data_IF_463935516986
#
_entry.id   IF_463935516986
#
_cell.length_a   1.000
_cell.length_b   1.000
_cell.length_c   1.000
_cell.angle_alpha   90.00
_cell.angle_beta   90.00
_cell.angle_gamma   90.00
#
_symmetry.space_group_name_H-M   'P 1'
#
loop_
_entity.id
_entity.type
_entity.pdbx_description
1 polymer ?
#
# COMPACT_ATOMS: atom_id res chain seq x y z
N UNK A 1 -25.31 -48.64 -14.81
CA UNK A 1 -24.54 -48.50 -13.76
C UNK A 1 -23.70 -47.31 -13.86
N UNK A 2 -23.78 -46.67 -13.08
CA UNK A 2 -23.13 -45.20 -13.40
C UNK A 2 -21.79 -45.01 -12.86
N UNK A 3 -20.83 -44.30 -13.75
CA UNK A 3 -19.47 -44.32 -13.16
C UNK A 3 -19.26 -42.72 -12.76
N UNK A 4 -19.30 -42.46 -11.47
CA UNK A 4 -18.86 -41.56 -10.42
C UNK A 4 -17.45 -41.33 -11.03
N UNK A 5 -16.58 -39.99 -11.69
CA UNK A 5 -15.64 -39.51 -11.87
C UNK A 5 -15.45 -38.95 -10.57
N UNK A 6 -14.55 -39.66 -9.66
CA UNK A 6 -14.20 -39.16 -8.56
C UNK A 6 -12.81 -37.61 -9.51
N UNK A 7 -13.71 -36.34 -9.01
CA UNK A 7 -12.17 -35.34 -10.01
C UNK A 7 -11.50 -35.35 -8.58
N UNK A 8 -10.17 -35.36 -8.95
CA UNK A 8 -9.03 -35.53 -7.75
C UNK A 8 -9.06 -33.62 -7.24
N UNK A 9 -9.38 -33.51 -5.89
CA UNK A 9 -8.94 -32.63 -5.50
C UNK A 9 -7.46 -32.73 -5.55
N UNK A 10 -6.84 -31.38 -6.36
CA UNK A 10 -5.49 -31.33 -5.65
C UNK A 10 -4.98 -30.51 -4.69
N UNK A 11 -5.23 -30.90 -3.14
CA UNK A 11 -5.08 -30.20 -2.04
C UNK A 11 -3.36 -29.33 -2.07
N UNK A 12 -3.49 -28.27 -2.98
CA UNK A 12 -2.11 -27.48 -2.87
C UNK A 12 -1.92 -26.97 -1.50
N UNK A 13 -1.42 -27.70 -0.44
CA UNK A 13 -0.87 -27.43 0.87
C UNK A 13 0.02 -26.20 0.69
N UNK A 14 -0.43 -25.19 0.46
CA UNK A 14 0.72 -23.70 0.39
C UNK A 14 1.14 -24.08 2.10
N UNK A 15 2.66 -24.12 2.03
CA UNK A 15 2.81 -24.66 3.53
C UNK A 15 3.05 -23.05 4.13
N UNK A 16 2.06 -22.74 5.22
CA UNK A 16 1.97 -21.33 5.86
C UNK A 16 3.66 -21.27 6.14
N UNK A 17 4.25 -20.06 5.81
CA UNK A 17 5.52 -19.19 6.40
C UNK A 17 5.83 -19.58 8.30
N UNK A 18 7.12 -20.02 8.73
CA UNK A 18 6.67 -20.34 9.77
C UNK A 18 7.38 -18.94 10.39
N UNK A 19 7.57 -18.92 11.67
CA UNK A 19 7.99 -18.19 12.21
C UNK A 19 9.65 -17.23 11.91
N UNK A 20 10.28 -18.50 11.88
CA UNK A 20 11.91 -18.89 11.48
C UNK A 20 11.90 -17.67 10.19
N UNK A 21 11.34 -18.33 9.04
CA UNK A 21 11.11 -17.37 7.68
C UNK A 21 10.37 -16.16 8.34
N UNK A 22 9.73 -15.34 8.77
CA UNK A 22 9.42 -14.79 8.86
C UNK A 22 10.20 -13.30 9.31
N UNK A 23 11.33 -14.19 10.69
CA UNK A 23 12.11 -13.57 11.19
C UNK A 23 13.58 -12.94 10.64
N UNK A 24 13.70 -14.15 9.35
CA UNK A 24 14.37 -14.37 8.62
C UNK A 24 14.31 -12.89 7.31
N UNK A 25 12.92 -13.33 6.94
CA UNK A 25 12.44 -11.87 5.90
C UNK A 25 12.80 -10.60 6.65
N UNK A 26 12.52 -10.40 7.65
CA UNK A 26 12.35 -9.85 9.09
C UNK A 26 13.78 -8.73 8.57
N UNK A 27 14.69 -9.66 8.96
CA UNK A 27 16.44 -9.67 9.10
C UNK A 27 16.73 -8.89 7.66
N UNK A 28 16.62 -9.41 6.24
CA UNK A 28 17.09 -9.23 5.39
C UNK A 28 16.64 -7.78 5.03
N UNK A 29 15.32 -7.59 5.01
CA UNK A 29 14.69 -6.40 5.11
C UNK A 29 15.23 -4.76 5.79
N UNK A 30 15.59 -5.22 6.76
CA UNK A 30 15.97 -4.42 7.76
C UNK A 30 17.83 -4.20 7.41
N UNK A 31 18.11 -4.80 6.75
CA UNK A 31 19.94 -4.98 5.61
C UNK A 31 19.68 -3.94 4.62
N UNK A 32 18.73 -4.27 3.62
CA UNK A 32 18.84 -3.25 2.53
C UNK A 32 17.39 -2.81 2.11
N UNK A 33 16.35 -3.65 2.48
CA UNK A 33 15.10 -2.77 1.69
C UNK A 33 14.61 -1.55 2.53
N UNK A 34 14.65 -1.87 3.59
CA UNK A 34 14.65 -0.32 4.56
C UNK A 34 15.02 1.22 4.20
N UNK A 35 16.00 0.79 3.39
CA UNK A 35 16.88 2.17 3.01
C UNK A 35 15.88 2.81 2.16
N UNK A 36 15.08 2.28 1.22
CA UNK A 36 13.76 2.79 -0.10
C UNK A 36 12.61 2.50 0.84
N UNK A 37 12.28 1.44 0.92
CA UNK A 37 11.06 1.11 1.47
C UNK A 37 10.19 1.36 2.74
N UNK A 38 11.29 2.04 3.51
CA UNK A 38 11.14 2.65 5.17
C UNK A 38 11.45 1.67 6.06
N UNK A 39 11.36 1.80 7.23
CA UNK A 39 11.85 0.76 8.33
C UNK A 39 10.22 0.10 8.75
N UNK A 40 9.60 0.58 8.34
CA UNK A 40 7.89 0.25 8.40
C UNK A 40 6.94 -0.48 7.48
N UNK A 41 8.05 -0.28 6.07
CA UNK A 41 7.37 -0.74 4.87
C UNK A 41 6.33 0.38 4.16
N UNK A 42 6.53 1.65 4.89
CA UNK A 42 5.77 2.88 4.50
C UNK A 42 6.07 3.68 3.30
N UNK A 43 7.51 3.12 2.69
CA UNK A 43 7.94 3.70 1.89
C UNK A 43 8.46 4.68 1.97
N UNK A 44 9.38 5.48 0.52
CA UNK A 44 10.41 6.49 0.80
C UNK A 44 10.54 7.07 -0.70
N UNK A 45 12.18 6.67 -1.01
CA UNK A 45 12.40 6.63 -1.90
C UNK A 45 11.91 5.51 -2.88
N UNK A 46 11.73 4.32 -2.32
CA UNK A 46 10.91 3.29 -2.75
C UNK A 46 9.14 3.28 -2.63
N UNK A 47 8.08 2.26 -3.21
CA UNK A 47 6.93 2.93 -2.90
C UNK A 47 6.70 2.06 -1.56
N UNK A 48 5.68 2.48 -0.77
CA UNK A 48 5.01 1.61 -0.15
C UNK A 48 4.93 0.08 -0.24
N UNK A 49 5.40 -0.61 0.67
CA UNK A 49 5.09 -2.19 0.54
C UNK A 49 4.14 -2.69 1.14
N UNK A 50 2.86 -1.64 1.73
CA UNK A 50 1.77 -1.82 2.89
C UNK A 50 0.86 -1.13 2.45
N UNK A 51 0.57 -0.68 1.31
CA UNK A 51 -0.44 0.04 0.91
C UNK A 51 -1.28 -0.90 -0.12
N UNK A 52 -2.37 -0.14 -0.38
CA UNK A 52 -3.51 -0.32 -1.24
C UNK A 52 -3.52 -0.95 -2.60
N UNK A 53 -2.42 -0.08 -3.26
CA UNK A 53 -1.48 0.21 -4.69
C UNK A 53 -0.50 -0.93 -4.93
N UNK A 54 -0.77 -2.12 -6.02
CA UNK A 54 0.31 -2.31 -6.03
C UNK A 54 0.62 -2.73 -7.55
N UNK A 55 1.77 -1.62 -8.23
CA UNK A 55 1.48 -1.70 -9.74
C UNK A 55 2.36 -2.81 -10.31
N UNK A 56 3.18 -3.61 -10.09
CA UNK A 56 3.46 -4.69 -10.38
C UNK A 56 2.42 -6.20 -9.88
N UNK A 57 1.54 -5.95 -9.21
CA UNK A 57 1.01 -6.90 -8.31
C UNK A 57 0.97 -7.37 -7.21
N UNK A 58 -0.08 -7.82 -6.67
CA UNK A 58 -0.28 -8.04 -4.86
C UNK A 58 0.14 -9.65 -4.70
N UNK A 59 0.58 -10.25 -5.56
CA UNK A 59 0.47 -11.79 -5.33
C UNK A 59 1.63 -12.19 -5.04
N UNK A 60 1.80 -13.50 -4.02
CA UNK A 60 2.71 -13.81 -4.10
C UNK A 60 4.22 -14.14 -4.78
N UNK A 61 3.95 -14.64 -6.20
CA UNK A 61 4.66 -14.84 -7.37
C UNK A 61 4.90 -13.37 -8.43
N UNK A 62 4.47 -12.43 -8.19
CA UNK A 62 4.62 -11.23 -8.63
C UNK A 62 5.44 -10.66 -7.77
N UNK A 63 5.00 -10.33 -6.47
CA UNK A 63 6.03 -10.17 -5.18
C UNK A 63 7.49 -10.31 -5.79
N UNK A 64 7.52 -11.96 -5.60
CA UNK A 64 9.01 -12.48 -5.65
C UNK A 64 9.15 -11.92 -6.89
N UNK A 65 8.98 -12.23 -8.35
CA UNK A 65 9.50 -11.89 -9.61
C UNK A 65 9.86 -10.35 -9.49
N UNK A 66 9.08 -9.48 -8.76
CA UNK A 66 9.70 -7.99 -8.57
C UNK A 66 10.86 -8.37 -7.65
N UNK A 67 10.84 -9.12 -6.74
CA UNK A 67 12.02 -8.85 -5.84
C UNK A 67 13.46 -9.79 -6.63
N UNK A 68 13.15 -10.51 -7.64
CA UNK A 68 13.96 -11.23 -8.39
C UNK A 68 14.24 -10.39 -9.48
N UNK A 69 13.75 -10.09 -10.19
CA UNK A 69 14.01 -9.37 -11.34
C UNK A 69 14.36 -7.60 -11.04
N UNK A 70 14.06 -7.21 -10.96
CA UNK A 70 13.86 -5.70 -9.90
C UNK A 70 12.65 -4.44 -10.91
N UNK A 71 13.13 -3.65 -10.96
CA UNK A 71 12.23 -2.58 -11.96
C UNK A 71 13.00 -2.15 -13.05
N UNK A 72 13.07 -2.23 -14.29
CA UNK A 72 13.64 -1.12 -15.03
C UNK A 72 13.49 -0.13 -15.09
N UNK A 73 14.47 0.71 -15.33
CA UNK A 73 14.11 2.14 -15.48
C UNK A 73 14.32 2.62 -13.65
N UNK A 74 14.12 2.31 -12.90
CA UNK A 74 13.90 2.12 -11.29
C UNK A 74 15.44 1.93 -10.74
N UNK A 75 15.83 2.33 -9.31
CA UNK A 75 16.85 2.23 -8.43
C UNK A 75 16.50 0.84 -7.44
N UNK A 76 15.44 0.09 -8.17
CA UNK A 76 14.98 -1.17 -7.54
C UNK A 76 15.93 -2.42 -8.46
N UNK A 77 16.70 -3.10 -8.00
CA UNK A 77 17.92 -4.16 -8.76
C UNK A 77 16.99 -5.45 -8.55
N UNK A 78 17.54 -6.71 -9.17
CA UNK A 78 17.67 -7.59 -9.20
C UNK A 78 18.33 -8.13 -7.97
N UNK A 79 17.46 -9.04 -7.43
CA UNK A 79 17.77 -9.68 -5.98
C UNK A 79 18.08 -11.12 -5.91
N UNK A 80 18.09 -11.75 -7.41
CA UNK A 80 18.16 -13.21 -7.56
C UNK A 80 19.58 -13.83 -7.43
N UNK A 81 20.56 -12.71 -7.85
CA UNK A 81 21.67 -13.35 -7.90
C UNK A 81 22.60 -12.70 -6.41
N UNK A 82 21.74 -11.83 -5.81
CA UNK A 82 22.49 -11.22 -4.29
C UNK A 82 22.00 -12.25 -3.13
N UNK A 83 20.57 -12.82 -3.16
CA UNK A 83 20.24 -14.04 -2.16
C UNK A 83 19.79 -14.89 -2.27
N UNK A 84 20.12 -16.17 -2.02
CA UNK A 84 19.33 -17.24 -1.91
C UNK A 84 17.82 -17.68 -2.36
N UNK A 85 17.05 -18.41 -3.02
CA UNK A 85 16.07 -18.09 -2.91
C UNK A 85 15.01 -18.63 -1.43
N UNK A 86 15.05 -19.78 -0.77
CA UNK A 86 15.28 -19.73 0.40
C UNK A 86 14.86 -18.34 1.25
N UNK A 87 16.04 -17.41 0.88
CA UNK A 87 15.99 -16.02 1.80
C UNK A 87 15.04 -15.14 1.24
N UNK A 88 15.32 -15.02 -0.23
CA UNK A 88 13.60 -14.07 -1.30
C UNK A 88 12.27 -14.50 -0.66
N UNK A 89 11.90 -15.90 -0.50
CA UNK A 89 10.78 -16.58 -0.50
C UNK A 89 10.07 -15.89 1.04
N UNK A 90 11.40 -16.14 2.37
CA UNK A 90 11.58 -15.06 3.55
C UNK A 90 10.99 -13.65 3.55
N UNK A 91 11.84 -13.25 2.25
CA UNK A 91 11.80 -11.76 2.32
C UNK A 91 10.18 -11.69 1.69
N UNK A 92 9.54 -12.20 0.73
CA UNK A 92 8.59 -11.89 0.17
C UNK A 92 7.57 -12.23 1.53
N UNK A 93 7.98 -13.35 2.16
CA UNK A 93 6.61 -14.13 3.48
C UNK A 93 6.70 -13.06 4.47
N UNK A 94 7.58 -12.42 4.80
CA UNK A 94 7.36 -11.25 6.02
C UNK A 94 6.62 -10.14 5.26
N UNK A 95 7.02 -9.75 3.72
CA UNK A 95 6.43 -8.51 2.90
C UNK A 95 4.72 -8.59 3.14
N UNK A 96 4.43 -9.99 2.89
CA UNK A 96 3.25 -10.27 3.00
C UNK A 96 2.54 -10.48 3.98
N UNK A 97 3.53 -11.11 5.29
CA UNK A 97 2.68 -10.65 6.91
C UNK A 97 2.25 -9.09 7.12
N UNK A 98 2.85 -8.43 6.85
CA UNK A 98 2.86 -7.25 6.81
C UNK A 98 1.35 -6.37 6.10
N UNK A 99 0.58 -7.27 5.40
CA UNK A 99 -0.24 -6.64 4.71
C UNK A 99 -1.99 -6.90 5.28
N UNK A 100 -2.60 -6.05 5.06
CA UNK A 100 -4.36 -6.31 5.71
C UNK A 100 -4.92 -5.53 4.68
N UNK A 101 -6.88 -6.12 4.76
CA UNK A 101 -7.26 -5.69 3.66
C UNK A 101 -7.72 -6.65 2.19
N UNK A 102 -8.26 -6.00 0.93
CA UNK A 102 -8.31 -6.77 0.42
C UNK A 102 -7.04 -6.71 -0.90
N UNK A 103 -7.21 -7.72 -1.44
CA UNK A 103 -5.63 -8.00 -2.79
C UNK A 103 -5.83 -8.72 -3.44
N UNK A 104 -5.40 -8.73 -4.86
CA UNK A 104 -5.23 -9.62 -5.55
C UNK A 104 -6.69 -9.55 -6.63
N UNK A 105 -6.95 -8.31 -6.74
CA UNK A 105 -8.53 -8.19 -7.45
C UNK A 105 -8.38 -8.16 -8.56
N UNK A 106 -9.36 -8.98 -8.82
CA UNK A 106 -9.42 -9.47 -10.51
C UNK A 106 -11.35 -9.25 -10.97
N UNK A 107 -11.33 -7.57 -11.46
CA UNK A 107 -12.65 -7.19 -11.92
C UNK A 107 -12.69 -8.30 -13.25
N UNK A 108 -13.55 -8.90 -13.70
CA UNK A 108 -14.56 -9.39 -14.84
C UNK A 108 -15.76 -8.61 -14.98
N UNK A 109 -16.16 -8.43 -16.13
CA UNK A 109 -17.51 -7.89 -16.60
C UNK A 109 -18.08 -8.84 -17.59
N UNK A 110 -19.57 -8.76 -17.61
CA UNK A 110 -20.18 -9.56 -18.34
C UNK A 110 -21.44 -8.88 -18.97
N UNK A 111 -22.11 -9.64 -19.95
CA UNK A 111 -23.28 -8.77 -20.45
C UNK A 111 -24.48 -8.91 -19.38
N UNK A 112 -25.40 -8.15 -19.75
CA UNK A 112 -26.84 -7.77 -18.19
C UNK A 112 -27.88 -9.08 -18.68
N UNK A 113 -28.14 -9.17 -19.71
CA UNK A 113 -29.03 -10.25 -20.14
C UNK A 113 -28.86 -11.08 -19.59
N UNK A 114 -27.78 -11.91 -19.73
CA UNK A 114 -27.97 -13.27 -18.72
C UNK A 114 -28.50 -13.58 -17.18
N UNK A 115 -28.08 -11.99 -16.29
CA UNK A 115 -28.70 -12.46 -15.01
C UNK A 115 -29.59 -11.17 -14.38
N UNK A 116 -30.18 -10.80 -15.28
CA UNK A 116 -31.55 -9.54 -15.00
C UNK A 116 -32.78 -10.41 -14.47
N UNK A 117 -32.80 -9.31 -13.45
CA UNK A 117 -33.56 -10.13 -12.34
C UNK A 117 -33.56 -11.30 -11.79
N UNK A 118 -32.37 -11.72 -11.78
CA UNK A 118 -31.68 -12.86 -10.64
C UNK A 118 -30.86 -12.55 -9.86
N UNK A 119 -31.01 -13.32 -8.79
CA UNK A 119 -29.90 -12.93 -7.48
C UNK A 119 -28.70 -13.86 -7.46
N UNK A 120 -27.34 -12.74 -7.53
CA UNK A 120 -26.70 -13.33 -7.97
C UNK A 120 -25.89 -14.27 -7.26
N UNK A 121 -25.21 -15.19 -7.81
CA UNK A 121 -24.66 -16.73 -7.05
C UNK A 121 -22.63 -16.57 -7.68
N UNK A 122 -22.28 -17.56 -7.54
CA UNK A 122 -21.17 -17.81 -7.94
C UNK A 122 -21.71 -19.02 -9.66
N UNK A 123 -22.56 -19.92 -9.10
CA UNK A 123 -23.37 -20.95 -9.99
C UNK A 123 -24.53 -19.94 -11.03
N UNK A 124 -24.37 -18.55 -10.93
CA UNK A 124 -25.25 -17.89 -11.80
C UNK A 124 -24.01 -17.59 -13.28
N UNK A 125 -23.13 -17.89 -12.45
CA UNK A 125 -21.72 -16.83 -13.50
C UNK A 125 -20.95 -18.48 -14.21
N UNK A 126 -21.28 -19.51 -13.81
CA UNK A 126 -20.89 -20.93 -14.41
C UNK A 126 -20.86 -21.13 -15.82
N UNK A 127 -20.19 -20.62 -16.88
CA UNK A 127 -20.30 -21.18 -17.97
C UNK A 127 -20.84 -20.04 -18.70
N UNK A 128 -20.74 -18.43 -17.95
CA UNK A 128 -20.72 -17.62 -19.02
C UNK A 128 -19.47 -16.98 -18.71
N UNK A 129 -19.51 -16.48 -20.25
CA UNK A 129 -18.13 -15.78 -20.50
C UNK A 129 -17.64 -14.20 -20.11
N UNK A 130 -16.85 -14.33 -19.66
CA UNK A 130 -16.44 -12.53 -19.03
C UNK A 130 -16.41 -12.24 -20.68
N UNK A 131 -16.67 -10.20 -20.43
CA UNK A 131 -16.15 -9.83 -21.69
C UNK A 131 -15.24 -8.83 -21.41
N UNK A 132 -14.70 -8.65 -20.21
CA UNK A 132 -13.17 -8.51 -19.78
C UNK A 132 -13.20 -8.91 -18.96
N UNK A 133 -11.16 -9.30 -18.59
CA UNK A 133 -11.02 -9.41 -16.96
C UNK A 133 -9.95 -8.66 -16.97
N UNK A 134 -9.96 -7.45 -15.70
CA UNK A 134 -8.83 -6.61 -15.64
C UNK A 134 -7.91 -6.87 -13.85
N UNK A 135 -7.14 -7.13 -13.87
CA UNK A 135 -6.45 -7.17 -12.59
C UNK A 135 -6.48 -5.99 -11.62
N UNK A 136 -6.98 -5.46 -10.94
CA UNK A 136 -7.49 -4.00 -10.49
C UNK A 136 -5.64 -3.60 -9.18
N UNK A 137 -4.76 -3.33 -9.63
CA UNK A 137 -3.54 -2.79 -8.46
C UNK A 137 -4.23 -2.00 -7.13
N UNK A 138 -5.66 -1.77 -7.41
CA UNK A 138 -6.10 -0.55 -6.41
C UNK A 138 -6.59 -1.54 -5.56
N UNK A 139 -6.71 -1.94 -4.52
CA UNK A 139 -8.14 -2.95 -3.66
C UNK A 139 -8.89 -2.66 -3.32
N UNK A 140 -9.66 -1.60 -4.60
CA UNK A 140 -10.46 -0.91 -4.37
C UNK A 140 -11.47 -1.19 -5.69
N UNK A 141 -13.13 -1.35 -5.28
CA UNK A 141 -13.58 -1.62 -6.32
C UNK A 141 -14.23 -0.31 -6.78
N UNK A 142 -14.60 -0.21 -8.18
CA UNK A 142 -15.30 1.36 -9.12
C UNK A 142 -15.67 0.62 -10.37
N UNK A 143 -16.71 0.74 -10.80
CA UNK A 143 -17.24 1.20 -11.97
C UNK A 143 -16.98 2.10 -12.71
N UNK A 144 -16.48 1.88 -13.85
CA UNK A 144 -16.21 3.06 -14.86
C UNK A 144 -17.31 3.76 -15.06
N UNK A 145 -17.28 4.98 -15.62
CA UNK A 145 -18.12 5.62 -15.97
C UNK A 145 -19.01 5.11 -17.93
N UNK A 146 -20.53 5.02 -17.10
CA UNK A 146 -21.44 4.44 -18.04
C UNK A 146 -20.79 2.67 -18.42
N UNK A 147 -20.37 2.27 -17.83
CA UNK A 147 -20.60 0.75 -17.64
C UNK A 147 -21.23 0.21 -17.65
N UNK A 148 -22.07 -0.16 -18.75
CA UNK A 148 -23.03 -1.67 -18.73
C UNK A 148 -22.63 -2.61 -18.89
N UNK A 149 -23.44 -3.89 -17.90
CA UNK A 149 -23.36 -4.98 -17.56
C UNK A 149 -22.97 -5.03 -15.83
N UNK A 150 -22.66 -6.65 -15.28
CA UNK A 150 -22.82 -6.73 -14.01
C UNK A 150 -21.38 -7.26 -14.46
N UNK A 151 -20.82 -6.74 -13.09
CA UNK A 151 -19.26 -6.92 -12.34
C UNK A 151 -19.40 -8.09 -11.79
N UNK A 152 -18.00 -9.33 -11.56
CA UNK A 152 -17.83 -10.26 -10.52
C UNK A 152 -16.09 -9.86 -10.55
N UNK A 153 -16.08 -9.72 -9.28
CA UNK A 153 -15.03 -9.27 -8.51
C UNK A 153 -14.60 -9.83 -7.36
N UNK A 154 -13.47 -10.92 -7.63
CA UNK A 154 -12.77 -11.68 -7.19
C UNK A 154 -11.26 -11.17 -6.12
N UNK A 155 -11.39 -11.55 -4.94
CA UNK A 155 -10.13 -10.86 -4.07
C UNK A 155 -10.35 -11.53 -3.06
N UNK A 156 -8.94 -11.52 -2.32
CA UNK A 156 -8.51 -12.24 -1.62
C UNK A 156 -8.37 -10.96 0.31
N UNK A 157 -8.88 -11.48 1.01
CA UNK A 157 -8.91 -10.64 2.33
C UNK A 157 -7.54 -10.93 3.18
N UNK A 158 -7.12 -10.33 3.76
CA UNK A 158 -5.76 -10.51 4.61
C UNK A 158 -6.39 -10.27 5.72
N UNK A 159 -6.90 -11.22 6.86
CA UNK A 159 -6.84 -10.91 7.95
C UNK A 159 -5.86 -10.84 9.06
N UNK A 160 -5.33 -9.52 9.57
CA UNK A 160 -4.40 -10.32 10.30
C UNK A 160 -4.77 -10.16 12.13
N UNK A 161 -5.35 -9.22 12.55
CA UNK A 161 -6.40 -9.75 13.36
C UNK A 161 -7.51 -10.38 13.59
N UNK A 162 -7.38 -10.97 14.59
CA UNK A 162 -8.90 -12.02 14.95
C UNK A 162 -10.19 -11.22 15.22
N UNK A 163 -10.82 -11.08 14.44
CA UNK A 163 -12.08 -9.76 14.81
C UNK A 163 -13.19 -10.54 13.97
N UNK A 164 -14.54 -9.66 14.42
CA UNK A 164 -15.26 -9.49 13.62
C UNK A 164 -15.59 -8.84 12.29
N UNK A 165 -15.13 -8.94 11.18
CA UNK A 165 -15.40 -8.39 9.98
C UNK A 165 -16.63 -8.31 8.86
N UNK A 166 -17.20 -7.09 8.67
CA UNK A 166 -18.32 -6.37 8.07
C UNK A 166 -18.51 -5.85 6.87
N UNK A 167 -19.36 -6.33 5.69
CA UNK A 167 -19.55 -5.30 4.48
C UNK A 167 -20.47 -4.09 4.63
N UNK A 168 -20.13 -2.90 4.71
CA UNK A 168 -21.72 -2.17 4.55
C UNK A 168 -21.37 -1.28 3.10
N UNK A 169 -21.92 -2.05 2.12
CA UNK A 169 -22.65 -1.54 0.64
C UNK A 169 -24.04 -1.00 0.59
N UNK A 170 -23.86 0.63 -0.11
CA UNK A 170 -24.65 1.47 -0.38
C UNK A 170 -25.43 0.64 -1.20
N UNK A 171 -27.19 0.43 -1.19
CA UNK A 171 -27.72 -0.56 -2.00
C UNK A 171 -28.31 0.64 -3.21
N UNK A 172 -27.20 0.77 -3.96
CA UNK A 172 -27.52 1.10 -5.76
C UNK A 172 -27.06 0.37 -6.21
N UNK A 173 -28.59 -0.03 -7.30
CA UNK A 173 -28.71 -1.60 -8.19
C UNK A 173 -28.37 -2.71 -6.92
N UNK A 174 -27.84 -3.92 -7.73
CA UNK A 174 -28.06 -5.48 -6.87
C UNK A 174 -26.32 -5.63 -6.39
N UNK A 175 -26.34 -5.76 -5.18
CA UNK A 175 -25.33 -6.31 -5.01
C UNK A 175 -25.23 -7.92 -3.96
N UNK A 176 -24.16 -8.77 -4.55
CA UNK A 176 -23.94 -9.66 -3.31
C UNK A 176 -22.33 -9.94 -2.86
N UNK A 177 -22.37 -10.21 -1.86
CA UNK A 177 -20.80 -10.45 -1.09
C UNK A 177 -20.72 -12.16 -1.17
N UNK A 178 -20.06 -12.62 -1.26
CA UNK A 178 -19.29 -14.37 -0.79
C UNK A 178 -17.96 -13.77 0.27
N UNK A 179 -18.05 -14.52 1.15
CA UNK A 179 -16.74 -14.98 1.95
C UNK A 179 -16.56 -16.00 2.09
N UNK A 180 -15.86 -16.84 1.57
CA UNK A 180 -15.14 -18.51 1.84
C UNK A 180 -16.73 -19.38 1.34
N UNK A 181 -16.83 -18.80 0.13
CA UNK A 181 -18.64 -19.19 -0.46
C UNK A 181 -19.50 -19.28 0.16
N UNK A 182 -19.15 -18.12 1.66
CA UNK A 182 -20.84 -17.86 2.29
C UNK A 182 -21.24 -15.95 1.45
N UNK A 183 -22.72 -16.70 1.08
CA UNK A 183 -23.29 -15.83 1.38
C UNK A 183 -23.52 -14.70 2.38
N UNK A 184 -22.88 -13.58 2.19
CA UNK A 184 -22.79 -12.68 3.85
C UNK A 184 -23.25 -11.19 3.76
N UNK A 185 -23.96 -10.67 2.26
CA UNK A 185 -24.49 -9.23 2.07
C UNK A 185 -25.31 -9.74 0.70
N UNK A 186 -26.51 -9.13 0.67
CA UNK A 186 -27.31 -8.93 -0.56
C UNK A 186 -28.34 -7.48 -0.34
N UNK A 187 -28.14 -7.21 -1.46
CA UNK A 187 -28.67 -5.98 -1.23
C UNK A 187 -29.41 -5.27 -3.10
N UNK A 188 -30.57 -5.24 -3.07
CA UNK A 188 -31.23 -4.62 -4.68
C UNK A 188 -31.52 -3.69 -4.51
N UNK A 189 -32.07 -2.57 -5.11
CA UNK A 189 -32.63 -1.49 -5.40
C UNK A 189 -34.40 -1.81 -5.76
N UNK A 190 -34.55 -3.10 -6.61
CA UNK A 190 -35.46 -2.82 -7.24
C UNK A 190 -36.42 -4.28 -5.91
N UNK A 191 -36.15 -4.54 -5.32
CA UNK A 191 -36.89 -5.43 -3.97
C UNK A 191 -37.01 -5.03 -2.97
N UNK A 192 -37.78 -5.94 -2.01
CA UNK A 192 -37.99 -5.34 -0.58
C UNK A 192 -36.79 -5.34 0.39
N UNK A 193 -37.04 -4.25 0.87
CA UNK A 193 -35.68 -4.25 1.80
C UNK A 193 -35.62 -4.91 2.67
N UNK A 194 -36.59 -5.53 3.03
CA UNK A 194 -36.23 -6.60 4.52
C UNK A 194 -35.63 -7.85 3.70
N UNK A 195 -35.38 -8.22 2.40
CA UNK A 195 -34.89 -9.10 1.76
C UNK A 195 -33.17 -8.47 2.41
N UNK A 196 -32.95 -7.52 2.19
CA UNK A 196 -31.51 -6.74 2.07
C UNK A 196 -30.70 -7.42 3.64
N UNK A 197 -29.79 -7.62 3.66
CA UNK A 197 -29.14 -8.37 4.99
C UNK A 197 -27.56 -7.79 4.51
N UNK A 198 -26.71 -7.65 6.09
CA UNK A 198 -25.34 -7.85 5.85
C UNK A 198 -25.08 -8.62 7.16
N UNK A 199 -24.15 -9.61 7.28
CA UNK A 199 -23.85 -10.60 8.63
C UNK A 199 -22.27 -10.08 8.17
N UNK A 200 -22.03 -9.87 9.88
CA UNK A 200 -20.46 -9.81 10.01
C UNK A 200 -20.27 -11.22 10.66
N UNK A 201 -18.90 -11.54 9.92
CA UNK A 201 -18.21 -12.80 10.22
C UNK A 201 -17.28 -12.77 10.56
N UNK A 202 -17.18 -13.61 12.26
CA UNK A 202 -15.76 -13.71 12.39
C UNK A 202 -14.54 -14.19 11.83
N UNK A 203 -13.39 -13.82 11.61
CA UNK A 203 -12.27 -14.20 11.26
C UNK A 203 -11.14 -14.26 12.00
N UNK A 204 -10.45 -15.63 11.53
CA UNK A 204 -8.96 -15.41 12.28
C UNK A 204 -7.87 -15.03 11.16
N UNK A 205 -7.10 -14.97 11.75
CA UNK A 205 -5.82 -14.11 10.91
C UNK A 205 -5.12 -15.43 9.53
N UNK A 206 -4.94 -14.70 8.62
CA UNK A 206 -5.14 -15.59 7.33
C UNK A 206 -5.75 -14.91 6.16
N UNK A 207 -5.91 -15.58 4.84
CA UNK A 207 -6.17 -15.01 3.70
C UNK A 207 -7.46 -15.57 3.42
N UNK A 208 -8.37 -14.53 3.92
CA UNK A 208 -9.98 -15.80 3.09
C UNK A 208 -10.54 -15.22 1.60
N UNK A 209 -11.15 -15.99 1.01
CA UNK A 209 -11.58 -15.95 -0.12
C UNK A 209 -12.58 -14.64 -0.65
N UNK A 210 -12.61 -13.76 -1.24
CA UNK A 210 -13.94 -12.79 -1.29
C UNK A 210 -14.38 -12.77 -2.78
N UNK A 211 -15.46 -12.56 -3.24
CA UNK A 211 -16.12 -12.32 -4.12
C UNK A 211 -17.58 -11.28 -4.43
N UNK A 212 -17.46 -10.61 -5.10
CA UNK A 212 -18.67 -9.41 -5.29
C UNK A 212 -18.91 -8.99 -6.28
N UNK A 213 -20.34 -9.62 -6.50
CA UNK A 213 -21.44 -9.43 -7.65
C UNK A 213 -21.73 -8.25 -7.40
N UNK A 214 -21.74 -7.42 -8.34
CA UNK A 214 -22.46 -5.91 -8.75
C UNK A 214 -23.24 -5.54 -9.93
N UNK A 215 -24.46 -4.81 -10.18
CA UNK A 215 -25.03 -4.23 -10.96
C UNK A 215 -25.75 -3.29 -10.95
N UNK A 216 -25.45 -2.09 -11.73
CA UNK A 216 -26.50 -0.70 -11.43
C UNK A 216 -26.59 -0.21 -12.83
N UNK A 217 -27.43 0.86 -12.77
CA UNK A 217 -27.98 1.46 -13.79
C UNK A 217 -26.92 2.62 -14.42
N UNK A 218 -26.88 2.18 -15.89
CA UNK A 218 -25.79 2.89 -16.59
C UNK A 218 -25.91 4.75 -16.29
N UNK A 219 -24.54 5.15 -15.85
CA UNK A 219 -24.52 6.75 -15.12
C UNK A 219 -22.93 7.11 -15.48
N UNK A 220 -23.36 8.50 -15.49
CA UNK A 220 -21.75 9.55 -15.83
C UNK A 220 -21.01 9.18 -14.82
N UNK A 221 -21.38 8.76 -13.72
CA UNK A 221 -20.39 8.65 -12.56
C UNK A 221 -19.74 7.52 -12.34
N UNK A 222 -18.78 7.20 -11.41
CA UNK A 222 -18.01 6.18 -11.11
C UNK A 222 -19.15 5.47 -9.65
N UNK A 223 -19.71 4.27 -10.01
CA UNK A 223 -20.63 3.98 -9.08
C UNK A 223 -20.29 2.93 -7.99
N UNK A 224 -19.89 2.37 -7.26
CA UNK A 224 -20.14 1.58 -6.00
C UNK A 224 -19.88 2.14 -4.94
N UNK A 225 -20.34 1.69 -3.53
CA UNK A 225 -19.65 2.67 -2.38
C UNK A 225 -19.90 1.53 -1.40
N UNK A 226 -18.83 0.93 -0.65
CA UNK A 226 -19.01 0.13 0.13
C UNK A 226 -17.59 0.56 1.42
N UNK A 227 -17.82 -0.57 2.42
CA UNK A 227 -16.43 -0.32 3.60
C UNK A 227 -16.68 -1.80 3.72
N UNK A 228 -15.40 -2.33 4.09
CA UNK A 228 -15.38 -3.12 5.52
C UNK A 228 -14.66 -3.05 6.53
N UNK A 229 -15.16 -3.43 7.62
CA UNK A 229 -15.09 -3.03 9.17
C UNK A 229 -14.24 -4.62 9.25
N UNK A 230 -13.61 -4.49 10.63
CA UNK A 230 -12.70 -4.94 11.15
C UNK A 230 -11.57 -5.59 11.61
N UNK A 231 -11.22 -5.81 12.71
CA UNK A 231 -9.66 -5.36 12.95
C UNK A 231 -9.24 -4.12 13.86
N UNK A 232 -10.01 -3.49 14.07
CA UNK A 232 -10.06 -1.92 14.52
C UNK A 232 -9.98 -1.14 13.14
N UNK A 233 -10.36 -1.42 12.03
CA UNK A 233 -9.96 -0.76 10.48
C UNK A 233 -11.22 -0.56 9.84
N UNK A 234 -11.14 0.15 8.97
CA UNK A 234 -12.06 0.54 7.88
C UNK A 234 -11.77 0.24 6.57
N UNK A 235 -11.66 -0.73 5.50
CA UNK A 235 -11.28 -0.67 4.34
C UNK A 235 -11.88 -0.24 3.72
N UNK A 236 -11.81 0.73 2.55
CA UNK A 236 -12.93 1.45 1.89
C UNK A 236 -12.38 0.69 0.46
N UNK A 237 -14.39 0.58 0.14
CA UNK A 237 -14.08 -0.69 -1.01
C UNK A 237 -14.41 -0.04 -2.19
N UNK A 238 -14.49 1.39 -1.94
CA UNK A 238 -14.65 2.61 -3.04
C UNK A 238 -13.52 3.46 -3.05
N UNK A 239 -13.15 4.30 -4.57
CA UNK A 239 -11.98 5.46 -4.78
C UNK A 239 -12.51 5.36 -6.31
N UNK A 240 -11.16 6.28 -7.03
CA UNK A 240 -10.45 6.98 -8.16
C UNK A 240 -10.27 5.77 -8.22
N UNK A 241 -9.63 5.18 -9.83
CA UNK A 241 -8.26 4.61 -9.59
C UNK A 241 -6.86 5.83 -8.81
N UNK A 242 -5.95 5.02 -8.69
CA UNK A 242 -4.76 5.75 -8.07
C UNK A 242 -3.27 5.95 -9.09
N UNK A 243 -3.88 5.34 -10.41
CA UNK A 243 -3.42 6.06 -11.55
C UNK A 243 -3.23 7.35 -12.06
N UNK A 244 -2.24 7.94 -12.03
CA UNK A 244 -1.97 9.10 -12.89
C UNK A 244 -3.36 10.41 -12.11
N UNK A 245 -3.08 10.79 -10.67
CA UNK A 245 -3.85 11.59 -10.66
C UNK A 245 -2.95 12.54 -10.05
N UNK A 246 -3.15 14.10 -9.37
CA UNK A 246 -2.55 15.59 -9.04
C UNK A 246 -1.61 15.20 -7.89
N UNK A 247 -0.90 16.30 -8.29
CA UNK A 247 0.50 16.26 -6.97
C UNK A 247 -0.74 16.75 -5.77
N UNK A 248 -0.23 16.09 -4.80
CA UNK A 248 -0.45 16.14 -3.33
C UNK A 248 0.39 17.33 -2.45
N UNK A 249 0.09 18.38 -1.79
CA UNK A 249 1.23 19.26 -1.37
C UNK A 249 0.87 18.79 0.03
N UNK A 250 2.69 18.44 0.53
CA UNK A 250 2.66 18.13 2.01
C UNK A 250 3.21 19.19 2.66
N UNK A 251 2.24 19.29 3.79
CA UNK A 251 2.69 20.24 4.78
C UNK A 251 3.25 20.30 6.36
N UNK A 252 4.15 21.15 6.49
CA UNK A 252 4.49 20.99 8.01
C UNK A 252 3.20 20.84 9.17
N UNK A 253 2.73 20.34 9.55
CA UNK A 253 1.69 20.65 10.66
C UNK A 253 2.39 21.25 12.18
N UNK A 254 1.56 21.07 13.07
CA UNK A 254 1.81 21.81 14.64
C UNK A 254 3.20 21.16 15.09
N UNK A 255 3.43 19.48 14.47
CA UNK A 255 4.50 18.35 14.85
C UNK A 255 4.87 18.51 13.46
N UNK A 256 6.41 18.31 13.78
CA UNK A 256 7.08 17.99 12.66
C UNK A 256 6.85 16.66 12.05
N UNK A 257 7.73 16.43 10.79
CA UNK A 257 7.02 15.62 9.84
C UNK A 257 8.83 15.20 9.21
N UNK A 258 8.65 13.60 8.71
CA UNK A 258 10.13 13.16 8.14
C UNK A 258 9.13 12.99 7.19
N UNK A 259 9.65 13.31 5.73
CA UNK A 259 9.14 12.52 4.80
C UNK A 259 10.42 12.38 4.00
N UNK A 260 10.36 11.06 3.47
CA UNK A 260 11.80 10.62 2.04
C UNK A 260 10.83 10.39 1.28
N UNK A 261 11.85 10.97 0.44
CA UNK A 261 11.19 11.50 -1.51
C UNK A 261 12.16 11.25 -2.64
N UNK A 262 11.94 11.42 -3.23
CA UNK A 262 13.16 11.35 -4.72
C UNK A 262 12.69 12.73 -5.16
N UNK A 263 13.80 13.99 -4.63
CA UNK A 263 14.02 14.76 -5.21
C UNK A 263 15.07 15.28 -6.00
N UNK A 264 14.77 15.85 -7.12
CA UNK A 264 15.44 16.07 -7.75
C UNK A 264 16.62 16.80 -7.64
N UNK A 265 18.33 16.84 -7.77
CA UNK A 265 19.52 17.01 -7.21
C UNK A 265 19.32 16.91 -5.72
N UNK A 266 19.11 15.60 -5.29
CA UNK A 266 18.91 15.14 -4.10
C UNK A 266 19.79 14.31 -3.82
N UNK A 267 20.22 13.09 -3.10
CA UNK A 267 20.81 12.01 -2.86
C UNK A 267 19.85 10.91 -2.39
N UNK A 268 19.83 9.60 -2.58
CA UNK A 268 18.27 8.82 -2.58
C UNK A 268 18.28 8.64 -1.21
N UNK A 269 19.04 9.08 -0.67
CA UNK A 269 18.38 8.30 1.06
C UNK A 269 18.23 9.81 2.02
N UNK A 270 17.95 10.79 1.58
CA UNK A 270 18.29 12.02 2.67
C UNK A 270 16.14 12.08 2.75
N UNK A 271 16.34 12.24 4.18
CA UNK A 271 15.48 12.87 4.90
C UNK A 271 15.24 14.12 4.84
N UNK A 272 13.95 14.37 4.11
CA UNK A 272 13.25 15.66 4.32
C UNK A 272 12.61 16.14 5.63
N UNK A 273 13.72 16.84 6.95
CA UNK A 273 12.61 17.02 7.95
C UNK A 273 11.59 18.05 7.39
N UNK A 274 10.66 18.13 7.94
CA UNK A 274 9.36 19.24 7.78
C UNK A 274 8.98 19.91 8.89
N UNK A 275 9.86 20.83 9.16
CA UNK A 275 9.44 22.23 10.38
C UNK A 275 8.27 22.79 10.83
N UNK A 276 7.41 23.26 11.89
CA UNK A 276 6.42 23.50 11.82
C UNK A 276 6.70 25.07 11.49
N UNK A 277 7.84 25.56 11.83
CA UNK A 277 8.73 26.97 11.51
C UNK A 277 8.40 27.04 9.84
N UNK A 278 7.70 26.05 9.28
CA UNK A 278 7.90 26.53 7.68
C UNK A 278 9.59 26.39 7.08
N UNK A 279 10.30 25.22 7.45
CA UNK A 279 11.68 25.05 7.17
C UNK A 279 11.61 23.70 6.84
N UNK A 280 11.93 23.52 5.52
CA UNK A 280 12.43 21.87 5.45
C UNK A 280 13.91 21.31 5.35
N UNK A 281 14.45 20.28 5.91
CA UNK A 281 15.55 20.40 6.10
C UNK A 281 16.12 19.11 5.24
N UNK A 282 16.76 19.14 4.44
CA UNK A 282 17.33 17.65 3.93
C UNK A 282 18.99 17.19 4.55
N UNK A 283 18.38 16.45 5.37
CA UNK A 283 18.92 15.87 5.92
C UNK A 283 20.08 14.28 5.49
N UNK A 284 21.43 14.39 5.05
CA UNK A 284 21.89 13.08 4.24
C UNK A 284 22.17 12.42 5.58
N UNK A 285 21.47 11.07 6.01
CA UNK A 285 21.75 10.24 6.64
C UNK A 285 23.09 9.56 6.28
N UNK A 286 23.52 9.35 5.31
CA UNK A 286 24.97 8.54 4.59
C UNK A 286 26.28 9.44 5.07
N UNK A 287 25.76 10.86 4.81
CA UNK A 287 27.08 11.64 4.91
C UNK A 287 27.29 12.16 6.61
N UNK A 288 25.90 12.31 7.40
CA UNK A 288 25.74 12.56 9.07
C UNK A 288 25.48 14.31 8.84
N UNK A 289 24.85 14.51 8.11
CA UNK A 289 24.60 16.48 7.82
C UNK A 289 23.98 16.88 6.69
N UNK A 290 23.19 18.15 7.05
CA UNK A 290 22.21 18.52 5.92
C UNK A 290 23.41 18.79 4.65
N UNK A 291 22.11 18.35 3.30
CA UNK A 291 22.70 18.68 2.12
C UNK A 291 22.24 20.07 2.01
N UNK A 292 20.87 20.42 2.21
CA UNK A 292 20.06 21.34 1.37
C UNK A 292 19.10 21.77 2.91
N UNK A 293 18.59 23.24 2.46
CA UNK A 293 17.17 23.65 3.53
C UNK A 293 16.40 24.93 2.47
N UNK A 294 15.43 24.80 2.66
CA UNK A 294 14.44 25.85 1.98
C UNK A 294 13.71 26.44 2.81
N UNK A 295 13.04 27.44 2.87
CA UNK A 295 12.12 28.54 3.33
C UNK A 295 10.77 27.58 2.86
N UNK A 296 10.20 26.59 2.96
CA UNK A 296 9.06 25.88 2.40
C UNK A 296 8.22 25.61 3.39
N UNK A 297 6.69 25.79 3.64
CA UNK A 297 5.86 24.70 4.50
C UNK A 297 5.48 23.45 3.90
N UNK A 298 5.98 23.83 2.21
CA UNK A 298 5.01 22.44 1.68
C UNK A 298 6.16 21.69 1.01
N UNK A 299 6.28 20.27 0.46
CA UNK A 299 6.56 19.37 -0.70
C UNK A 299 5.10 19.70 -2.18
N UNK A 300 5.14 19.89 -3.27
CA UNK A 300 4.57 19.16 -4.15
C UNK A 300 4.85 17.73 -4.29
N UNK A 301 4.11 16.76 -3.72
CA UNK A 301 4.04 15.55 -3.95
C UNK A 301 4.14 15.18 -5.49
N UNK A 302 5.02 14.24 -6.32
CA UNK A 302 4.82 13.29 -6.83
C UNK A 302 4.44 12.31 -5.50
N UNK A 303 3.04 11.48 -5.90
CA UNK A 303 2.61 10.73 -4.60
C UNK A 303 3.28 9.62 -4.31
N UNK A 304 3.99 9.40 -3.60
CA UNK A 304 3.92 8.01 -2.18
C UNK A 304 3.28 6.99 -2.27
N UNK A 305 1.85 7.80 -2.44
CA UNK A 305 0.35 7.12 -2.64
C UNK A 305 -0.62 7.88 -2.72
N UNK A 306 -1.49 8.32 -3.11
CA UNK A 306 -2.42 6.54 -3.75
C UNK A 306 -2.31 7.44 -5.68
N UNK A 307 -1.40 7.73 -6.13
CA UNK A 307 -1.37 8.34 -7.11
C UNK A 307 0.20 8.54 -8.04
N UNK A 308 0.59 7.43 -8.20
CA UNK A 308 2.22 7.19 -8.76
C UNK A 308 2.91 8.18 -9.84
N UNK A 309 2.85 9.36 -9.82
CA UNK A 309 3.63 9.90 -10.90
C UNK A 309 5.36 9.45 -11.10
N UNK A 310 5.54 8.75 -12.28
CA UNK A 310 7.17 8.76 -11.91
C UNK A 310 7.82 9.80 -11.99
N UNK A 311 7.22 11.27 -12.20
CA UNK A 311 8.22 12.35 -11.49
C UNK A 311 8.77 12.65 -10.18
N UNK A 312 9.98 13.31 -9.92
CA UNK A 312 10.55 13.54 -9.02
C UNK A 312 9.29 14.70 -7.96
N UNK A 313 9.60 14.75 -7.04
CA UNK A 313 8.89 16.03 -6.12
C UNK A 313 9.56 16.58 -6.12
N UNK A 314 8.84 17.93 -6.11
CA UNK A 314 9.24 19.57 -5.77
C UNK A 314 9.03 20.00 -4.56
N UNK A 315 10.27 20.56 -3.74
CA UNK A 315 9.98 21.39 -3.10
C UNK A 315 9.99 22.90 -3.55
N UNK A 316 8.47 23.40 -3.26
CA UNK A 316 8.06 24.78 -3.48
C UNK A 316 8.50 25.81 -2.20
N UNK A 317 9.87 26.06 -2.41
CA UNK A 317 10.17 27.58 -1.36
C UNK A 317 11.71 27.87 -2.08
N UNK A 318 12.20 28.65 -0.74
CA UNK A 318 13.13 29.60 -0.87
C UNK A 318 14.63 28.63 -0.57
N UNK A 319 15.85 28.10 -0.98
CA UNK A 319 16.70 27.80 -0.63
C UNK A 319 17.50 28.62 0.75
N UNK A 320 17.62 28.23 1.48
CA UNK A 320 18.35 28.68 2.84
C UNK A 320 20.00 28.48 2.84
N UNK A 321 20.75 29.41 2.11
CA UNK A 321 21.93 29.76 1.93
C UNK A 321 22.99 29.25 3.00
N UNK A 322 22.63 29.22 4.18
CA UNK A 322 23.76 28.70 5.31
C UNK A 322 23.32 27.25 6.02
N UNK A 323 22.76 26.54 4.84
CA UNK A 323 21.95 24.91 5.01
C UNK A 323 23.60 23.74 4.98
N UNK A 324 24.72 24.72 4.84
CA UNK A 324 25.82 23.45 4.33
C UNK A 324 26.68 23.57 5.59
N UNK A 325 26.29 23.55 6.73
CA UNK A 325 26.72 23.67 8.50
C UNK A 325 26.29 22.38 8.94
N UNK A 326 26.77 21.22 8.36
CA UNK A 326 26.95 19.88 9.54
C UNK A 326 28.31 19.55 8.96
N UNK A 327 29.34 19.10 10.41
CA UNK A 327 30.68 18.51 9.70
C UNK A 327 30.67 17.55 9.14
N UNK A 328 31.18 17.27 7.69
CA UNK A 328 31.07 16.09 7.05
C UNK A 328 31.70 15.12 8.27
N UNK A 329 31.24 14.19 8.37
CA UNK A 329 31.72 13.22 10.07
C UNK A 329 32.62 12.30 9.27
N UNK A 330 33.77 12.39 10.01
CA UNK A 330 35.31 10.96 9.40
C UNK A 330 34.53 9.54 9.92
N UNK A 331 34.29 9.03 8.96
CA UNK A 331 34.14 7.41 9.71
C UNK A 331 32.65 6.90 8.40
N UNK A 332 32.38 5.90 8.15
CA UNK A 332 31.02 5.16 7.82
C UNK A 332 30.05 5.86 8.24
N UNK A 333 28.99 6.08 8.11
CA UNK A 333 28.25 6.65 8.84
C UNK A 333 26.97 5.62 8.44
N UNK A 334 25.81 5.15 9.62
CA UNK A 334 25.00 4.14 9.07
C UNK A 334 23.56 4.12 9.88
N UNK A 335 22.44 4.66 9.27
CA UNK A 335 21.39 5.51 10.48
C UNK A 335 20.58 3.95 10.56
N UNK A 336 20.60 4.38 12.18
CA UNK A 336 20.13 3.27 13.15
C UNK A 336 18.17 3.44 13.23
N UNK A 337 18.20 4.52 13.23
CA UNK A 337 16.85 4.83 13.03
C UNK A 337 16.03 6.40 13.02
N UNK A 338 14.81 6.93 12.99
CA UNK A 338 14.56 8.29 13.49
C UNK A 338 13.31 8.44 13.87
N UNK A 339 13.39 9.52 14.72
CA UNK A 339 11.41 9.43 15.58
C UNK A 339 11.09 10.82 15.46
N UNK A 340 10.08 10.76 15.48
CA UNK A 340 9.39 12.11 15.86
C UNK A 340 9.28 13.22 17.44
N UNK A 341 10.01 13.95 17.40
CA UNK A 341 9.79 14.84 18.73
C UNK A 341 9.05 15.93 18.50
N UNK A 342 7.86 15.95 19.05
CA UNK A 342 7.31 17.11 18.94
C UNK A 342 7.17 18.01 17.18
N UNK A 343 7.68 18.90 17.88
CA UNK A 343 8.11 20.20 16.33
C UNK A 343 10.02 19.97 15.70
N UNK A 344 10.21 18.57 16.35
CA UNK A 344 11.99 18.13 15.83
C UNK A 344 11.98 16.80 15.16
N UNK A 345 12.84 16.63 14.69
CA UNK A 345 13.04 15.38 14.55
C UNK A 345 14.92 14.79 15.14
N UNK A 346 14.58 13.72 15.68
CA UNK A 346 15.71 13.04 16.29
C UNK A 346 15.86 12.06 14.98
N UNK A 347 17.27 12.14 14.91
CA UNK A 347 18.09 11.03 13.85
C UNK A 347 19.09 10.56 14.81
N UNK A 348 19.42 9.06 14.74
CA UNK A 348 20.27 8.19 15.07
C UNK A 348 20.92 7.72 14.23
N UNK A 349 22.50 7.77 13.73
CA UNK A 349 23.35 6.93 13.31
C UNK A 349 24.55 6.36 14.30
N UNK A 350 25.13 5.46 13.86
CA UNK A 350 26.27 4.97 13.61
C UNK A 350 27.31 5.26 12.93
N UNK A 351 28.04 6.16 13.50
CA UNK A 351 29.41 6.60 13.23
C UNK A 351 30.84 6.24 12.99
N UNK A 352 31.00 5.63 12.30
CA UNK A 352 32.39 4.63 12.98
C UNK A 352 31.85 3.22 13.82
N UNK A 353 31.98 3.38 15.08
CA UNK A 353 31.91 2.11 16.48
C UNK A 353 31.13 2.98 17.62
N UNK A 354 30.49 4.52 17.44
CA UNK A 354 29.66 5.13 17.89
C UNK A 354 28.48 5.88 17.96
N UNK A 355 27.31 5.50 18.01
CA UNK A 355 26.35 5.65 18.15
C UNK A 355 26.11 7.38 18.57
N UNK A 356 25.33 8.11 17.81
CA UNK A 356 24.83 9.46 17.80
C UNK A 356 24.19 9.84 17.56
N UNK A 357 23.67 10.46 18.35
CA UNK A 357 21.72 10.98 17.99
C UNK A 357 22.18 12.62 17.56
N UNK A 358 21.28 13.15 16.11
CA UNK A 358 21.30 14.65 16.17
C UNK A 358 19.66 14.64 15.70
N UNK A 359 19.34 16.05 16.30
CA UNK A 359 18.15 16.23 16.16
C UNK A 359 18.36 17.55 15.47
N UNK A 360 17.37 18.12 14.67
CA UNK A 360 17.14 18.95 13.92
C UNK A 360 15.67 19.52 14.36
N UNK A 361 16.28 20.99 14.95
CA UNK A 361 15.20 21.71 15.54
C UNK A 361 14.73 23.24 14.89
N UNK A 362 13.40 23.69 15.27
CA UNK A 362 13.57 24.78 14.88
C UNK A 362 14.08 25.68 15.54
N UNK A 363 14.33 27.05 14.78
CA UNK A 363 15.60 28.01 15.56
C UNK A 363 14.86 29.52 15.29
N UNK A 364 14.12 30.33 15.49
CA UNK A 364 12.82 31.00 15.77
C UNK A 364 11.81 30.84 13.84
N UNK A 365 12.16 31.89 13.65
CA UNK A 365 11.28 32.29 12.71
C UNK A 365 12.36 31.65 11.32
N UNK A 366 11.45 30.67 10.30
CA UNK A 366 11.88 30.16 9.58
C UNK A 366 13.90 30.06 9.05
N UNK A 367 14.02 29.27 10.21
CA UNK A 367 15.22 28.87 10.39
C UNK A 367 15.59 27.56 11.35
N UNK A 368 16.47 26.80 11.58
CA UNK A 368 17.05 25.58 11.86
C UNK A 368 18.39 25.25 13.11
N UNK A 369 18.10 24.87 13.83
CA UNK A 369 19.70 23.97 14.04
C UNK A 369 19.65 22.82 14.22
N UNK A 370 21.17 22.31 14.32
CA UNK A 370 21.25 21.24 14.51
C UNK A 370 21.78 20.71 16.09
N UNK A 371 21.62 19.79 16.81
CA UNK A 371 21.99 19.86 18.22
C UNK A 371 22.27 18.15 18.00
N UNK A 372 23.62 17.95 18.20
CA UNK A 372 24.30 16.46 17.99
C UNK A 372 24.88 16.13 19.40
N UNK A 373 24.54 14.86 19.82
CA UNK A 373 24.94 14.42 21.01
C UNK A 373 25.69 12.97 21.07
#
# INVERSE_FOLDING_TARGET
>A
MRLFSATLFALFLLSAATAADLERGRTIYSQICFNCHGPHLEGGQGPSLKDQYWQHGSSPDAILNTINKGVPGSPMIAFDAVFPESDRLALRDFILSEQEGLREMVRSVYAREPFKGKRFSPELFAGVESESQTPLPENHLYMDRNADGVMRVTAKLHVRTADEYGFSIRPIGRTTVYLNGEEIHYDDEATDKKTHFSKATHLEPGIQEVEIFHEEKVANSYRFSGSLRGGGQVFALNGRSLEGNIPVVIKAGPVAKVVRKRIEGLPPRVLLCLLPNAVIVAYDPENGGVVKAWHSAEINQTPSLPDRSAKPSEIKGEPISSAMNAPVVSGPVRLLSYEIAGDSVVIRSRIGDADTETRVVPDGARSYRLETR
#
